data_IF_617765464666
#
_entry.id   IF_617765464666
#
_cell.length_a   1.000
_cell.length_b   1.000
_cell.length_c   1.000
_cell.angle_alpha   90.00
_cell.angle_beta   90.00
_cell.angle_gamma   90.00
#
_symmetry.space_group_name_H-M   'P 1'
#
loop_
_entity.id
_entity.type
_entity.pdbx_description
1 polymer ?
#
# COMPACT_ATOMS: atom_id res chain seq x y z
N UNK A 20 -16.30 -2.56 7.03
CA UNK A 20 -16.35 -1.39 6.11
C UNK A 20 -17.02 -0.19 6.77
N UNK A 21 -16.31 0.94 6.79
CA UNK A 21 -16.85 2.16 7.39
C UNK A 21 -17.43 3.08 6.33
N UNK A 22 -16.57 3.61 5.47
CA UNK A 22 -17.03 4.51 4.42
C UNK A 22 -15.92 4.89 3.45
N UNK A 23 -16.27 5.17 2.18
CA UNK A 23 -15.28 5.54 1.16
C UNK A 23 -14.68 6.92 1.42
N UNK A 24 -13.71 6.97 2.33
CA UNK A 24 -13.06 8.24 2.66
C UNK A 24 -12.11 8.67 1.55
N UNK A 25 -12.36 9.85 0.99
CA UNK A 25 -11.53 10.38 -0.08
C UNK A 25 -10.09 10.54 0.38
N UNK A 26 -9.15 10.66 -0.58
CA UNK A 26 -7.72 10.82 -0.26
C UNK A 26 -7.44 12.08 0.54
N UNK A 27 -6.47 12.00 1.45
CA UNK A 27 -6.10 13.13 2.28
C UNK A 27 -4.95 12.77 3.21
N UNK A 28 -4.23 13.78 3.68
CA UNK A 28 -3.09 13.57 4.57
C UNK A 28 -3.51 13.71 6.02
N UNK A 29 -3.20 12.69 6.82
CA UNK A 29 -3.54 12.68 8.24
C UNK A 29 -2.78 11.60 8.99
N UNK A 30 -3.03 11.50 10.29
CA UNK A 30 -2.37 10.50 11.12
C UNK A 30 -3.18 9.21 11.16
N UNK A 31 -2.70 8.15 10.47
CA UNK A 31 -3.39 6.86 10.44
C UNK A 31 -3.34 6.13 11.78
N UNK A 32 -4.50 5.91 12.42
CA UNK A 32 -4.57 5.24 13.72
C UNK A 32 -3.94 3.85 13.67
N UNK A 33 -4.30 3.02 14.65
CA UNK A 33 -3.78 1.65 14.73
C UNK A 33 -4.88 0.65 15.05
N UNK A 34 -4.56 -0.63 14.94
CA UNK A 34 -5.52 -1.69 15.23
C UNK A 34 -6.72 -1.62 14.30
N UNK A 35 -6.55 -0.92 13.16
CA UNK A 35 -7.63 -0.78 12.20
C UNK A 35 -7.12 -0.99 10.77
N UNK A 36 -7.81 -1.83 10.01
CA UNK A 36 -7.41 -2.11 8.64
C UNK A 36 -7.82 -0.97 7.70
N UNK A 37 -6.96 -0.65 6.75
CA UNK A 37 -7.22 0.41 5.80
C UNK A 37 -7.49 -0.15 4.41
N UNK A 38 -8.75 -0.44 4.13
CA UNK A 38 -9.13 -0.99 2.83
C UNK A 38 -9.11 0.09 1.75
N UNK A 39 -8.05 0.08 0.93
CA UNK A 39 -7.91 1.05 -0.14
C UNK A 39 -8.43 0.48 -1.46
N UNK A 40 -9.51 1.08 -1.96
CA UNK A 40 -10.11 0.63 -3.21
C UNK A 40 -9.84 1.63 -4.34
N UNK A 41 -8.69 1.50 -5.02
CA UNK A 41 -8.31 2.39 -6.12
C UNK A 41 -9.18 2.18 -7.35
N UNK A 42 -9.00 3.04 -8.35
CA UNK A 42 -9.77 2.95 -9.59
C UNK A 42 -8.88 2.52 -10.75
N UNK A 43 -7.61 2.91 -10.70
CA UNK A 43 -6.66 2.56 -11.74
C UNK A 43 -5.25 2.45 -11.19
N UNK A 44 -4.29 2.21 -12.07
CA UNK A 44 -2.88 2.08 -11.68
C UNK A 44 -2.35 3.40 -11.12
N UNK A 45 -1.06 3.41 -10.81
CA UNK A 45 -0.44 4.62 -10.27
C UNK A 45 -0.33 4.58 -8.75
N UNK A 46 -0.17 5.75 -8.15
CA UNK A 46 -0.05 5.85 -6.70
C UNK A 46 -1.40 5.66 -6.01
N UNK A 47 -1.38 5.03 -4.85
CA UNK A 47 -2.61 4.78 -4.09
C UNK A 47 -2.54 5.43 -2.72
N UNK A 48 -1.40 5.28 -2.05
CA UNK A 48 -1.21 5.84 -0.73
C UNK A 48 0.26 5.82 -0.32
N UNK A 49 0.63 6.67 0.62
CA UNK A 49 2.00 6.75 1.09
C UNK A 49 2.06 7.19 2.55
N UNK A 50 3.22 7.02 3.17
CA UNK A 50 3.38 7.40 4.56
C UNK A 50 4.84 7.48 4.98
N UNK A 51 5.21 8.56 5.64
CA UNK A 51 6.58 8.75 6.09
C UNK A 51 6.64 9.74 7.25
N UNK A 52 7.83 9.88 7.84
CA UNK A 52 8.02 10.79 8.96
C UNK A 52 8.87 11.99 8.56
N UNK A 53 9.54 11.88 7.41
CA UNK A 53 10.39 12.96 6.92
C UNK A 53 11.55 13.22 7.87
N UNK A 54 12.05 12.16 8.49
CA UNK A 54 13.16 12.28 9.43
C UNK A 54 14.14 11.12 9.26
N UNK A 55 13.63 9.90 9.31
CA UNK A 55 14.46 8.71 9.15
C UNK A 55 13.60 7.46 8.93
N UNK A 56 12.58 7.59 8.10
CA UNK A 56 11.69 6.47 7.81
C UNK A 56 10.66 6.85 6.75
N UNK A 57 10.69 6.16 5.63
CA UNK A 57 9.76 6.43 4.53
C UNK A 57 9.08 5.15 4.06
N UNK A 58 7.80 5.25 3.74
CA UNK A 58 7.03 4.09 3.28
C UNK A 58 5.91 4.52 2.35
N UNK A 59 6.06 4.25 1.06
CA UNK A 59 5.05 4.61 0.07
C UNK A 59 4.38 3.36 -0.50
N UNK A 60 3.25 3.56 -1.18
CA UNK A 60 2.51 2.45 -1.77
C UNK A 60 2.01 2.83 -3.16
N UNK A 61 2.50 2.11 -4.17
CA UNK A 61 2.10 2.37 -5.55
C UNK A 61 1.58 1.09 -6.21
N UNK A 62 0.80 1.26 -7.27
CA UNK A 62 0.24 0.12 -8.00
C UNK A 62 0.73 0.10 -9.45
N UNK A 63 0.96 -1.10 -9.97
CA UNK A 63 1.42 -1.26 -11.35
C UNK A 63 0.34 -1.88 -12.23
N UNK A 64 0.19 -1.33 -13.43
CA UNK A 64 -0.81 -1.83 -14.37
C UNK A 64 -0.34 -3.13 -15.03
N UNK A 65 -1.27 -4.04 -15.34
CA UNK A 65 -0.94 -5.33 -15.99
C UNK A 65 -0.14 -5.14 -17.27
N UNK A 66 0.56 -6.19 -17.69
CA UNK A 66 1.36 -6.15 -18.90
C UNK A 66 2.38 -5.02 -18.84
N UNK A 67 3.60 -5.35 -18.42
CA UNK A 67 4.67 -4.35 -18.32
C UNK A 67 6.04 -5.00 -18.47
N UNK A 68 6.74 -4.65 -19.55
CA UNK A 68 8.06 -5.21 -19.81
C UNK A 68 9.14 -4.42 -19.10
N UNK A 69 9.00 -4.28 -17.79
CA UNK A 69 9.97 -3.54 -16.98
C UNK A 69 10.23 -2.15 -17.55
N UNK A 70 9.55 -1.15 -16.99
CA UNK A 70 9.71 0.22 -17.44
C UNK A 70 10.07 1.15 -16.28
N UNK A 71 10.59 2.33 -16.62
CA UNK A 71 10.97 3.30 -15.60
C UNK A 71 10.38 4.67 -15.91
N UNK A 72 9.37 5.06 -15.13
CA UNK A 72 8.71 6.35 -15.32
C UNK A 72 9.09 7.31 -14.20
N UNK A 73 8.85 8.60 -14.43
CA UNK A 73 9.16 9.62 -13.44
C UNK A 73 7.91 10.02 -12.65
N UNK A 74 7.99 9.91 -11.34
CA UNK A 74 6.87 10.25 -10.47
C UNK A 74 7.32 11.11 -9.29
N UNK A 75 6.37 11.78 -8.66
CA UNK A 75 6.67 12.63 -7.52
C UNK A 75 6.53 11.86 -6.20
N UNK A 76 7.66 11.60 -5.54
CA UNK A 76 7.65 10.87 -4.29
C UNK A 76 7.73 11.82 -3.10
N UNK A 77 6.61 11.98 -2.39
CA UNK A 77 6.55 12.87 -1.24
C UNK A 77 6.87 14.30 -1.64
N UNK A 78 6.51 14.67 -2.86
CA UNK A 78 6.78 16.01 -3.34
C UNK A 78 8.05 16.09 -4.17
N UNK A 79 9.00 15.22 -3.87
CA UNK A 79 10.27 15.20 -4.59
C UNK A 79 10.17 14.34 -5.84
N UNK A 80 10.43 14.94 -7.00
CA UNK A 80 10.36 14.22 -8.27
C UNK A 80 11.45 13.16 -8.35
N UNK A 81 11.05 11.93 -8.65
CA UNK A 81 11.99 10.81 -8.75
C UNK A 81 11.54 9.82 -9.81
N UNK A 82 12.43 8.91 -10.18
CA UNK A 82 12.13 7.90 -11.19
C UNK A 82 11.95 6.53 -10.55
N UNK A 83 10.82 5.88 -10.83
CA UNK A 83 10.53 4.57 -10.28
C UNK A 83 10.47 3.51 -11.38
N UNK A 84 10.69 2.26 -11.00
CA UNK A 84 10.66 1.15 -11.95
C UNK A 84 9.55 0.16 -11.60
N UNK A 85 8.78 -0.24 -12.61
CA UNK A 85 7.69 -1.18 -12.41
C UNK A 85 7.71 -2.28 -13.46
N UNK A 86 6.87 -3.30 -13.26
CA UNK A 86 6.80 -4.41 -14.20
C UNK A 86 5.55 -5.26 -13.94
N UNK A 87 5.26 -6.17 -14.86
CA UNK A 87 4.09 -7.03 -14.74
C UNK A 87 4.17 -8.18 -15.74
N UNK A 88 3.73 -9.36 -15.32
CA UNK A 88 3.74 -10.53 -16.18
C UNK A 88 2.33 -11.02 -16.49
N UNK A 89 1.36 -10.58 -15.70
CA UNK A 89 -0.03 -10.97 -15.91
C UNK A 89 -0.69 -10.14 -17.00
N UNK A 90 -1.93 -10.46 -17.31
CA UNK A 90 -2.67 -9.75 -18.34
C UNK A 90 -3.77 -8.88 -17.72
N UNK A 91 -4.37 -9.36 -16.64
CA UNK A 91 -5.44 -8.63 -15.97
C UNK A 91 -5.26 -8.63 -14.45
N UNK A 92 -4.01 -8.68 -13.99
CA UNK A 92 -3.73 -8.68 -12.56
C UNK A 92 -2.78 -7.54 -12.20
N UNK A 93 -3.14 -6.79 -11.17
CA UNK A 93 -2.32 -5.67 -10.72
C UNK A 93 -1.17 -6.14 -9.83
N UNK A 94 -0.13 -5.32 -9.74
CA UNK A 94 1.03 -5.65 -8.93
C UNK A 94 1.41 -4.49 -8.01
N UNK A 95 0.99 -4.58 -6.76
CA UNK A 95 1.27 -3.54 -5.78
C UNK A 95 2.74 -3.58 -5.35
N UNK A 96 3.37 -2.42 -5.31
CA UNK A 96 4.77 -2.31 -4.91
C UNK A 96 4.96 -1.31 -3.77
N UNK A 97 5.55 -1.77 -2.69
CA UNK A 97 5.79 -0.91 -1.53
C UNK A 97 7.26 -0.49 -1.46
N UNK A 98 7.48 0.82 -1.40
CA UNK A 98 8.84 1.36 -1.32
C UNK A 98 9.16 1.83 0.08
N UNK A 99 10.46 1.89 0.40
CA UNK A 99 10.90 2.34 1.71
C UNK A 99 12.29 2.97 1.64
N UNK A 100 12.48 4.04 2.41
CA UNK A 100 13.76 4.74 2.43
C UNK A 100 14.23 4.96 3.87
N UNK A 101 15.52 5.28 4.02
CA UNK A 101 16.09 5.51 5.34
C UNK A 101 16.29 7.00 5.60
N UNK A 102 16.56 7.75 4.54
CA UNK A 102 16.76 9.19 4.65
C UNK A 102 16.11 9.93 3.49
N UNK A 103 16.06 11.25 3.58
CA UNK A 103 15.46 12.08 2.54
C UNK A 103 16.25 11.96 1.24
N UNK A 104 15.58 11.47 0.20
CA UNK A 104 16.22 11.30 -1.10
C UNK A 104 17.40 10.35 -1.01
N UNK A 105 17.33 9.41 -0.07
CA UNK A 105 18.42 8.46 0.10
C UNK A 105 18.19 7.18 -0.68
N UNK A 106 18.08 6.05 0.03
CA UNK A 106 17.87 4.76 -0.61
C UNK A 106 16.48 4.70 -1.25
N UNK A 107 16.16 3.53 -1.81
CA UNK A 107 14.87 3.34 -2.47
C UNK A 107 14.65 1.88 -2.82
N UNK A 108 14.16 1.10 -1.87
CA UNK A 108 13.92 -0.33 -2.09
C UNK A 108 12.43 -0.59 -2.31
N UNK A 109 12.10 -1.19 -3.45
CA UNK A 109 10.71 -1.50 -3.78
C UNK A 109 10.40 -2.96 -3.47
N UNK A 110 9.71 -3.20 -2.36
CA UNK A 110 9.34 -4.54 -1.96
C UNK A 110 7.86 -4.62 -1.60
N UNK A 111 7.42 -5.80 -1.17
CA UNK A 111 6.03 -5.99 -0.80
C UNK A 111 5.15 -6.35 -2.00
N UNK A 112 5.46 -7.48 -2.68
CA UNK A 112 4.68 -7.92 -3.84
C UNK A 112 3.29 -8.42 -3.46
N UNK A 113 2.28 -7.87 -4.13
CA UNK A 113 0.89 -8.25 -3.85
C UNK A 113 0.06 -8.16 -5.13
N UNK A 114 -0.38 -9.31 -5.62
CA UNK A 114 -1.19 -9.36 -6.84
C UNK A 114 -2.67 -9.40 -6.49
N UNK A 115 -3.43 -8.47 -7.07
CA UNK A 115 -4.86 -8.40 -6.84
C UNK A 115 -5.65 -8.58 -8.14
N UNK A 116 -6.58 -9.52 -8.15
CA UNK A 116 -7.39 -9.78 -9.32
C UNK A 116 -8.68 -8.96 -9.31
N UNK A 117 -9.43 -8.99 -8.19
CA UNK A 117 -10.69 -8.25 -8.06
C UNK A 117 -10.46 -6.76 -7.77
N UNK A 118 -9.20 -6.36 -7.69
CA UNK A 118 -8.85 -4.96 -7.41
C UNK A 118 -9.24 -4.57 -5.98
N UNK A 119 -8.26 -4.62 -5.09
CA UNK A 119 -8.50 -4.28 -3.68
C UNK A 119 -7.20 -4.29 -2.89
N UNK A 120 -7.02 -3.30 -2.03
CA UNK A 120 -5.82 -3.20 -1.20
C UNK A 120 -6.19 -2.96 0.25
N UNK A 121 -5.32 -3.40 1.17
CA UNK A 121 -5.57 -3.24 2.59
C UNK A 121 -4.25 -3.19 3.37
N UNK A 122 -4.19 -2.28 4.34
CA UNK A 122 -2.99 -2.13 5.16
C UNK A 122 -3.37 -1.84 6.61
N UNK A 123 -2.48 -2.16 7.53
CA UNK A 123 -2.72 -1.93 8.96
C UNK A 123 -1.42 -1.93 9.75
N UNK A 124 -1.48 -1.40 10.96
CA UNK A 124 -0.31 -1.33 11.83
C UNK A 124 -0.68 -1.73 13.26
N UNK A 125 -0.09 -2.83 13.74
CA UNK A 125 -0.37 -3.31 15.09
C UNK A 125 0.90 -3.84 15.74
N UNK A 126 0.99 -3.67 17.06
CA UNK A 126 2.15 -4.13 17.82
C UNK A 126 3.44 -3.55 17.27
N UNK A 127 3.34 -2.42 16.57
CA UNK A 127 4.51 -1.79 16.00
C UNK A 127 4.92 -2.40 14.67
N UNK A 128 4.28 -3.48 14.27
CA UNK A 128 4.58 -4.14 13.02
C UNK A 128 3.48 -3.92 12.00
N UNK A 129 3.83 -3.27 10.89
CA UNK A 129 2.86 -2.98 9.83
C UNK A 129 2.35 -4.27 9.18
N UNK A 130 1.08 -4.57 9.41
CA UNK A 130 0.47 -5.77 8.84
C UNK A 130 -0.15 -5.48 7.49
N UNK A 131 0.44 -6.03 6.43
CA UNK A 131 -0.05 -5.82 5.08
C UNK A 131 -0.19 -7.14 4.33
N UNK A 132 -1.16 -7.21 3.43
CA UNK A 132 -1.40 -8.41 2.65
C UNK A 132 -0.36 -8.57 1.55
N UNK A 133 0.24 -9.75 1.47
CA UNK A 133 1.26 -10.02 0.46
C UNK A 133 0.84 -11.20 -0.42
N UNK A 134 1.74 -11.60 -1.31
CA UNK A 134 1.45 -12.71 -2.20
C UNK A 134 0.30 -12.41 -3.15
N UNK A 135 -0.21 -13.45 -3.82
CA UNK A 135 -1.31 -13.28 -4.76
C UNK A 135 -2.64 -13.18 -4.02
N UNK A 136 -3.68 -12.73 -4.73
CA UNK A 136 -5.00 -12.58 -4.15
C UNK A 136 -5.57 -13.93 -3.70
N UNK A 137 -5.76 -14.87 -4.64
CA UNK A 137 -6.30 -16.20 -4.33
C UNK A 137 -5.48 -16.90 -3.25
N UNK A 138 -4.28 -16.39 -2.99
CA UNK A 138 -3.40 -16.98 -1.98
C UNK A 138 -2.59 -15.89 -1.29
N UNK A 139 -3.29 -14.90 -0.74
CA UNK A 139 -2.64 -13.79 -0.05
C UNK A 139 -1.85 -14.29 1.17
N UNK A 140 -0.95 -13.44 1.64
CA UNK A 140 -0.13 -13.76 2.80
C UNK A 140 0.15 -12.51 3.62
N UNK A 141 -0.64 -12.33 4.68
CA UNK A 141 -0.49 -11.16 5.55
C UNK A 141 0.82 -11.21 6.32
N UNK A 142 1.81 -10.45 5.86
CA UNK A 142 3.11 -10.40 6.51
C UNK A 142 3.16 -9.18 7.43
N UNK A 143 4.31 -8.98 8.08
CA UNK A 143 4.46 -7.85 8.98
C UNK A 143 5.82 -7.17 8.78
N UNK A 144 5.89 -5.90 9.17
CA UNK A 144 7.13 -5.13 9.04
C UNK A 144 7.45 -4.43 10.36
N UNK A 145 8.50 -4.90 11.03
CA UNK A 145 8.91 -4.32 12.30
C UNK A 145 9.18 -2.82 12.17
N UNK A 146 8.61 -2.04 13.07
CA UNK A 146 8.79 -0.59 13.06
C UNK A 146 9.16 -0.08 14.45
N UNK A 147 9.39 1.23 14.55
CA UNK A 147 9.76 1.85 15.82
C UNK A 147 9.01 3.15 16.02
N UNK A 148 9.18 4.09 15.09
CA UNK A 148 8.52 5.38 15.16
C UNK A 148 7.23 5.38 14.36
N UNK A 149 6.64 4.19 14.17
CA UNK A 149 5.41 4.06 13.41
C UNK A 149 4.33 5.00 13.94
N UNK A 150 4.23 5.09 15.26
CA UNK A 150 3.23 5.96 15.89
C UNK A 150 3.46 7.42 15.52
N UNK A 151 4.67 7.74 15.05
CA UNK A 151 4.99 9.11 14.67
C UNK A 151 5.15 9.24 13.16
N UNK A 152 4.33 8.50 12.42
CA UNK A 152 4.37 8.54 10.96
C UNK A 152 3.01 8.92 10.38
N UNK A 153 3.03 9.81 9.39
CA UNK A 153 1.80 10.26 8.75
C UNK A 153 1.62 9.58 7.40
N UNK A 154 0.38 9.53 6.93
CA UNK A 154 0.07 8.89 5.65
C UNK A 154 -0.71 9.85 4.75
N UNK A 155 -0.66 9.60 3.44
CA UNK A 155 -1.35 10.43 2.47
C UNK A 155 -2.04 9.57 1.41
N UNK A 156 -3.35 9.41 1.55
CA UNK A 156 -4.12 8.62 0.61
C UNK A 156 -4.25 9.32 -0.74
N UNK A 157 -4.10 8.55 -1.82
CA UNK A 157 -4.21 9.11 -3.16
C UNK A 157 -5.51 8.70 -3.84
N UNK A 158 -6.38 8.02 -3.10
CA UNK A 158 -7.66 7.58 -3.63
C UNK A 158 -8.66 7.31 -2.51
N UNK A 159 -9.79 6.69 -2.86
CA UNK A 159 -10.82 6.40 -1.88
C UNK A 159 -10.50 5.12 -1.11
N UNK A 160 -10.71 5.16 0.20
CA UNK A 160 -10.44 4.01 1.05
C UNK A 160 -11.54 3.81 2.07
N UNK A 161 -11.49 2.70 2.80
CA UNK A 161 -12.50 2.39 3.81
C UNK A 161 -11.84 2.00 5.14
N UNK A 162 -12.56 2.21 6.23
CA UNK A 162 -12.05 1.89 7.56
C UNK A 162 -12.70 0.62 8.09
N UNK A 163 -11.88 -0.30 8.58
CA UNK A 163 -12.37 -1.57 9.12
C UNK A 163 -11.59 -1.97 10.37
N UNK A 164 -12.28 -2.45 11.42
CA UNK A 164 -11.64 -2.88 12.66
C UNK A 164 -10.83 -4.15 12.49
N UNK A 165 -9.72 -4.25 13.23
CA UNK A 165 -8.85 -5.42 13.16
C UNK A 165 -9.62 -6.70 13.51
N UNK A 166 -10.70 -6.54 14.28
CA UNK A 166 -11.51 -7.68 14.69
C UNK A 166 -12.00 -8.48 13.48
N UNK A 167 -12.25 -7.77 12.38
CA UNK A 167 -12.72 -8.41 11.15
C UNK A 167 -11.56 -8.75 10.22
N UNK A 168 -10.47 -9.26 10.80
CA UNK A 168 -9.29 -9.63 10.03
C UNK A 168 -9.64 -10.60 8.92
N UNK A 169 -10.37 -11.66 9.27
CA UNK A 169 -10.77 -12.68 8.30
C UNK A 169 -11.63 -12.06 7.19
N UNK A 170 -12.35 -11.01 7.52
CA UNK A 170 -13.22 -10.33 6.55
C UNK A 170 -12.38 -9.63 5.49
N UNK A 171 -11.34 -8.93 5.93
CA UNK A 171 -10.46 -8.21 5.02
C UNK A 171 -9.82 -9.15 4.01
N UNK A 172 -9.33 -10.29 4.50
CA UNK A 172 -8.69 -11.28 3.65
C UNK A 172 -9.63 -11.73 2.53
N UNK A 173 -10.84 -12.15 2.90
CA UNK A 173 -11.81 -12.61 1.93
C UNK A 173 -12.20 -11.49 0.96
N UNK A 174 -12.08 -10.25 1.42
CA UNK A 174 -12.41 -9.10 0.59
C UNK A 174 -11.44 -8.94 -0.56
N UNK A 175 -10.14 -9.07 -0.26
CA UNK A 175 -9.10 -8.93 -1.27
C UNK A 175 -9.16 -10.08 -2.28
N UNK A 176 -9.31 -11.30 -1.77
CA UNK A 176 -9.38 -12.49 -2.62
C UNK A 176 -10.45 -12.34 -3.69
N UNK A 177 -11.71 -12.23 -3.27
CA UNK A 177 -12.82 -12.08 -4.20
C UNK A 177 -13.96 -11.29 -3.56
N UNK A 178 -13.60 -10.24 -2.82
CA UNK A 178 -14.60 -9.41 -2.18
C UNK A 178 -15.53 -8.74 -3.17
N UNK A 179 -14.98 -7.83 -3.97
CA UNK A 179 -15.77 -7.12 -4.96
C UNK A 179 -15.82 -7.90 -6.27
#
# INVERSE_FOLDING_TARGET
>A
APVNWGPGETNDSTTVEPVLDGPYQPTTFNPPVDYWMLLAPTAAGVVVEGTNNTDRWLATILVEPNVTSETRSYTLFGTQEQITIANASQTQWKFIDVVKTTQNGSYSQYGPLQSTPKLYAVMKHNGKIYTYNGETPNVTTKYYSTTNYDSVNMTAFCDFYIIPREEESTCTEYINNGLPPIQNTR
#
